data_IF_431481172158
#
_entry.id   IF_431481172158
#
_cell.length_a   1.000
_cell.length_b   1.000
_cell.length_c   1.000
_cell.angle_alpha   90.00
_cell.angle_beta   90.00
_cell.angle_gamma   90.00
#
_symmetry.space_group_name_H-M   'P 1'
#
loop_
_entity.id
_entity.type
_entity.pdbx_description
1 polymer ?
#
# COMPACT_ATOMS: atom_id res chain seq x y z
N UNK A 1 19.02 -39.08 17.37
CA UNK A 1 18.11 -38.46 18.06
C UNK A 1 17.78 -37.25 16.48
N UNK A 2 16.18 -36.85 16.95
CA UNK A 2 15.90 -36.48 15.45
C UNK A 2 15.88 -35.05 16.23
N UNK A 3 16.58 -34.28 14.96
CA UNK A 3 17.10 -33.04 15.08
C UNK A 3 16.01 -32.17 15.34
N UNK A 4 15.91 -31.47 16.91
CA UNK A 4 14.95 -30.62 17.15
C UNK A 4 15.44 -29.08 16.74
N UNK A 5 16.18 -28.81 16.03
CA UNK A 5 16.46 -27.42 15.25
C UNK A 5 15.20 -26.91 14.85
N UNK A 6 14.16 -28.30 13.78
CA UNK A 6 13.22 -27.62 12.63
C UNK A 6 11.92 -27.09 13.42
N UNK A 7 11.90 -26.86 14.17
CA UNK A 7 10.33 -26.18 15.69
C UNK A 7 10.54 -25.05 16.30
N UNK A 8 11.27 -24.22 15.83
CA UNK A 8 11.40 -22.81 16.06
C UNK A 8 10.64 -21.53 15.33
N UNK A 9 10.71 -21.86 13.64
CA UNK A 9 10.20 -20.80 13.19
C UNK A 9 8.73 -21.10 12.63
N UNK A 10 7.82 -20.99 13.42
CA UNK A 10 6.29 -20.37 12.95
C UNK A 10 6.58 -19.83 11.15
N UNK A 11 6.59 -20.41 10.45
CA UNK A 11 7.27 -19.32 9.16
C UNK A 11 5.78 -18.75 8.74
N UNK A 12 6.52 -17.06 8.93
CA UNK A 12 5.16 -16.07 9.18
C UNK A 12 4.58 -16.07 7.46
N UNK A 13 2.67 -16.68 8.05
CA UNK A 13 2.47 -17.19 6.98
C UNK A 13 1.59 -15.36 6.12
N UNK A 14 2.03 -15.01 4.90
CA UNK A 14 1.48 -14.15 4.33
C UNK A 14 0.22 -14.53 3.69
N UNK A 15 -0.99 -14.30 4.34
CA UNK A 15 -2.08 -14.29 3.88
C UNK A 15 -2.24 -14.03 2.69
N UNK A 16 -2.74 -15.90 1.74
CA UNK A 16 -3.13 -15.80 0.85
C UNK A 16 -4.42 -15.05 0.30
N UNK A 17 -4.46 -14.48 -1.34
CA UNK A 17 -6.06 -14.28 -1.12
C UNK A 17 -6.64 -15.28 -2.17
N UNK A 18 -7.94 -15.59 -1.21
CA UNK A 18 -9.31 -15.75 -2.15
C UNK A 18 -9.32 -15.88 -3.65
N UNK A 19 -8.51 -16.81 -4.89
CA UNK A 19 -9.29 -16.24 -6.16
C UNK A 19 -10.71 -15.93 -6.77
N UNK A 20 -11.54 -16.39 -6.05
CA UNK A 20 -13.25 -16.24 -5.68
C UNK A 20 -13.31 -15.58 -4.52
N UNK A 21 -14.71 -14.51 -4.57
CA UNK A 21 -15.27 -13.75 -3.58
C UNK A 21 -15.30 -15.08 -2.23
N UNK A 22 -14.75 -14.13 -1.28
CA UNK A 22 -14.50 -15.42 0.09
C UNK A 22 -16.00 -15.46 0.72
N UNK A 23 -16.77 -16.40 0.72
CA UNK A 23 -18.48 -16.65 1.16
C UNK A 23 -17.92 -16.17 2.26
N UNK A 24 -19.81 -15.77 2.46
CA UNK A 24 -20.46 -14.37 3.77
C UNK A 24 -20.16 -15.49 4.87
N UNK A 25 -20.46 -16.51 4.68
CA UNK A 25 -20.20 -17.69 6.19
C UNK A 25 -18.79 -17.49 6.66
N UNK A 26 -17.72 -17.15 5.98
CA UNK A 26 -16.97 -17.39 6.58
C UNK A 26 -16.07 -15.89 7.37
N UNK A 27 -16.71 -14.91 6.57
CA UNK A 27 -16.89 -13.86 6.98
C UNK A 27 -17.28 -13.53 8.49
N UNK A 28 -18.79 -14.47 8.90
CA UNK A 28 -19.73 -14.45 9.65
C UNK A 28 -19.88 -15.32 10.64
N UNK A 29 -18.75 -16.14 10.29
CA UNK A 29 -18.51 -16.95 11.51
C UNK A 29 -17.77 -16.57 12.97
N UNK A 30 -18.61 -17.06 13.65
CA UNK A 30 -18.47 -16.67 15.33
C UNK A 30 -18.90 -15.10 15.71
N UNK A 31 -19.27 -14.56 14.81
CA UNK A 31 -20.17 -13.64 15.31
C UNK A 31 -21.88 -13.72 15.85
N UNK A 32 -22.57 -12.69 16.44
CA UNK A 32 -23.86 -12.91 16.69
C UNK A 32 -25.06 -12.18 15.67
N UNK A 33 -26.28 -12.80 15.71
CA UNK A 33 -26.92 -12.21 14.67
C UNK A 33 -27.21 -11.62 14.35
N UNK A 34 -27.29 -10.23 14.53
CA UNK A 34 -27.70 -9.14 14.13
C UNK A 34 -26.11 -8.05 13.47
N UNK A 35 -25.05 -9.22 14.03
CA UNK A 35 -23.93 -8.38 13.14
C UNK A 35 -23.89 -9.41 11.86
N UNK A 36 -24.02 -10.62 12.04
CA UNK A 36 -24.17 -11.54 10.94
C UNK A 36 -25.45 -10.72 9.67
N UNK A 37 -26.44 -10.66 9.87
CA UNK A 37 -27.23 -10.05 8.83
C UNK A 37 -27.16 -9.09 8.74
N UNK A 38 -26.58 -8.14 9.32
CA UNK A 38 -25.66 -6.66 8.73
C UNK A 38 -24.36 -6.68 7.96
N UNK A 39 -23.61 -7.96 8.15
CA UNK A 39 -22.30 -8.28 7.00
C UNK A 39 -23.72 -8.67 5.77
N UNK A 40 -24.27 -9.94 6.06
CA UNK A 40 -25.09 -10.59 4.73
C UNK A 40 -25.40 -8.95 4.09
N UNK A 41 -26.42 -8.21 4.53
CA UNK A 41 -26.48 -7.20 3.79
C UNK A 41 -25.68 -6.50 2.88
N UNK A 42 -24.73 -5.94 4.10
CA UNK A 42 -23.91 -5.35 3.29
C UNK A 42 -22.92 -5.91 1.99
N UNK A 43 -22.89 -7.61 2.30
CA UNK A 43 -21.98 -8.12 1.30
C UNK A 43 -23.58 -8.11 -0.26
N UNK A 44 -24.08 -8.21 0.07
CA UNK A 44 -25.42 -8.06 -0.97
C UNK A 44 -25.20 -6.75 -2.06
N UNK A 45 -25.09 -5.43 -1.00
CA UNK A 45 -25.16 -4.49 -1.55
C UNK A 45 -24.06 -4.30 -2.24
N UNK A 46 -22.93 -4.63 -1.80
CA UNK A 46 -21.47 -4.92 -2.35
C UNK A 46 -21.28 -5.74 -3.65
N UNK A 47 -21.76 -6.68 -4.00
CA UNK A 47 -21.99 -7.71 -4.77
C UNK A 47 -22.93 -7.38 -5.84
N UNK A 48 -23.97 -6.46 -5.62
CA UNK A 48 -25.05 -5.89 -6.55
C UNK A 48 -24.54 -4.60 -6.83
N UNK A 49 -23.55 -3.95 -7.06
CA UNK A 49 -22.71 -2.72 -7.11
C UNK A 49 -22.32 -3.73 -8.72
N UNK A 50 -21.32 -4.70 -8.42
CA UNK A 50 -20.22 -4.99 -9.61
C UNK A 50 -21.12 -6.39 -10.03
N UNK A 51 -22.06 -6.70 -10.01
CA UNK A 51 -23.00 -8.03 -10.61
C UNK A 51 -22.81 -7.71 -12.06
N UNK A 52 -23.27 -6.76 -12.98
CA UNK A 52 -23.52 -6.53 -13.93
C UNK A 52 -22.74 -5.84 -14.42
N UNK A 53 -21.21 -6.11 -13.93
CA UNK A 53 -20.00 -5.32 -14.32
C UNK A 53 -18.91 -6.21 -15.31
N UNK A 54 -18.39 -5.74 -16.42
CA UNK A 54 -16.93 -6.68 -16.92
C UNK A 54 -16.07 -7.23 -15.69
N UNK A 55 -15.92 -8.29 -15.73
CA UNK A 55 -14.77 -9.07 -15.40
C UNK A 55 -13.51 -7.95 -15.19
N UNK A 56 -12.45 -7.94 -14.18
CA UNK A 56 -10.94 -7.61 -14.58
C UNK A 56 -10.12 -7.84 -15.28
N UNK A 57 -9.10 -7.45 -15.58
CA UNK A 57 -8.08 -7.76 -16.74
C UNK A 57 -7.51 -9.41 -16.38
N UNK A 58 -7.60 -10.13 -14.88
CA UNK A 58 -7.29 -11.58 -15.00
C UNK A 58 -8.54 -12.57 -14.84
N UNK A 59 -9.63 -12.13 -15.32
CA UNK A 59 -10.85 -12.57 -15.25
C UNK A 59 -11.08 -12.75 -14.03
N UNK A 60 -10.80 -11.92 -13.24
CA UNK A 60 -11.63 -12.01 -11.49
C UNK A 60 -12.69 -11.28 -11.64
N UNK A 61 -13.73 -11.83 -10.57
CA UNK A 61 -14.88 -10.65 -10.45
C UNK A 61 -14.36 -9.93 -9.36
N UNK A 62 -14.99 -8.09 -9.76
CA UNK A 62 -14.43 -6.76 -9.07
C UNK A 62 -14.88 -7.43 -7.62
N UNK A 63 -16.18 -8.19 -7.46
CA UNK A 63 -16.35 -8.84 -5.63
C UNK A 63 -15.26 -9.45 -5.50
N UNK A 64 -14.73 -10.12 -6.32
CA UNK A 64 -12.99 -11.09 -5.37
C UNK A 64 -12.45 -10.10 -4.52
N UNK A 65 -11.95 -8.78 -4.69
CA UNK A 65 -11.18 -7.46 -4.09
C UNK A 65 -11.74 -7.61 -2.77
N UNK A 66 -12.84 -6.74 -2.55
CA UNK A 66 -13.69 -6.04 -1.43
C UNK A 66 -14.28 -7.46 -0.41
N UNK A 67 -13.68 -9.07 -0.95
CA UNK A 67 -14.60 -9.46 0.29
C UNK A 67 -13.17 -10.21 0.29
N UNK A 68 -11.73 -10.38 -0.02
CA UNK A 68 -11.11 -10.81 0.17
C UNK A 68 -10.08 -9.65 1.52
N UNK A 69 -10.41 -8.49 1.34
CA UNK A 69 -10.08 -7.50 2.16
C UNK A 69 -10.84 -7.07 3.41
N UNK A 70 -12.46 -7.61 3.44
CA UNK A 70 -12.98 -8.15 4.31
C UNK A 70 -12.15 -9.28 5.19
N UNK A 71 -12.05 -10.32 4.72
CA UNK A 71 -11.14 -11.34 5.40
C UNK A 71 -9.88 -11.22 5.83
N UNK A 72 -8.89 -10.72 5.31
CA UNK A 72 -7.95 -9.99 6.15
C UNK A 72 -8.26 -9.50 7.36
N UNK A 73 -9.18 -8.43 7.26
CA UNK A 73 -9.25 -7.72 8.82
C UNK A 73 -9.82 -8.39 9.71
N UNK A 74 -10.93 -9.34 9.05
CA UNK A 74 -11.55 -10.32 10.17
C UNK A 74 -10.37 -11.27 10.56
N UNK A 75 -9.36 -11.94 9.87
CA UNK A 75 -8.57 -12.66 10.35
C UNK A 75 -7.12 -11.62 11.17
N UNK A 76 -7.33 -10.65 10.86
CA UNK A 76 -6.53 -9.10 12.04
C UNK A 76 -7.43 -9.42 13.65
N UNK A 77 -8.38 -9.85 13.17
CA UNK A 77 -9.59 -9.81 14.82
C UNK A 77 -10.29 -8.56 14.87
N UNK A 78 -10.41 -7.50 13.39
CA UNK A 78 -11.20 -6.63 13.93
C UNK A 78 -12.93 -6.77 14.51
N UNK A 79 -13.81 -5.61 14.19
CA UNK A 79 -14.83 -6.00 15.07
C UNK A 79 -16.15 -6.11 13.28
N UNK A 80 -17.04 -6.69 14.12
CA UNK A 80 -18.05 -6.44 12.84
C UNK A 80 -18.24 -5.54 11.95
N UNK A 81 -18.32 -4.52 12.70
CA UNK A 81 -18.50 -2.68 11.74
C UNK A 81 -17.45 -2.88 10.99
N UNK A 82 -15.92 -2.85 10.98
CA UNK A 82 -14.85 -2.42 10.13
C UNK A 82 -14.70 -4.21 9.05
N UNK A 83 -15.26 -5.10 9.64
CA UNK A 83 -15.53 -6.58 8.65
C UNK A 83 -16.82 -5.63 7.24
N UNK A 84 -17.68 -4.98 7.75
CA UNK A 84 -19.12 -4.33 6.93
C UNK A 84 -17.94 -3.48 5.89
N UNK A 85 -17.74 -2.42 6.75
CA UNK A 85 -16.75 -1.03 6.14
C UNK A 85 -15.68 -1.98 5.05
N UNK A 86 -15.01 -2.93 5.44
CA UNK A 86 -14.40 -3.31 4.17
C UNK A 86 -15.24 -4.40 3.32
N UNK A 87 -16.47 -4.79 3.16
CA UNK A 87 -16.53 -5.12 1.94
C UNK A 87 -17.38 -3.93 1.23
N UNK A 88 -17.73 -3.04 2.04
CA UNK A 88 -18.40 -1.58 1.39
C UNK A 88 -17.27 -0.88 1.17
N UNK A 89 -15.72 -0.85 1.34
CA UNK A 89 -14.73 0.33 1.21
C UNK A 89 -14.87 1.08 -0.46
N UNK A 90 -14.82 -0.02 -1.99
CA UNK A 90 -14.64 0.27 -2.73
C UNK A 90 -16.32 0.91 -3.47
N UNK A 91 -17.29 0.71 -2.77
CA UNK A 91 -18.55 0.72 -3.27
C UNK A 91 -19.07 1.75 -3.95
N UNK A 92 -18.58 3.14 -3.51
CA UNK A 92 -18.15 4.46 -4.35
C UNK A 92 -17.65 4.70 -5.40
N UNK A 93 -16.41 3.91 -5.04
CA UNK A 93 -15.25 3.75 -6.54
C UNK A 93 -15.43 3.37 -7.73
N UNK A 94 -15.97 1.84 -7.28
CA UNK A 94 -15.77 1.22 -8.42
C UNK A 94 -17.13 2.01 -9.65
N UNK A 95 -18.08 2.04 -9.39
CA UNK A 95 -18.85 2.64 -10.16
C UNK A 95 -18.29 3.70 -11.22
N UNK A 96 -17.63 4.57 -10.65
CA UNK A 96 -16.93 5.38 -11.05
C UNK A 96 -15.84 4.76 -11.68
N UNK A 97 -15.24 3.83 -11.26
CA UNK A 97 -14.38 3.60 -12.39
C UNK A 97 -14.58 2.84 -13.68
N UNK A 98 -16.03 1.99 -13.43
CA UNK A 98 -16.54 1.69 -14.39
C UNK A 98 -16.91 2.56 -15.29
N UNK A 99 -17.66 3.62 -15.01
CA UNK A 99 -17.70 5.38 -15.58
C UNK A 99 -16.96 5.43 -16.41
N UNK A 100 -15.44 6.08 -16.00
CA UNK A 100 -14.66 6.24 -16.79
C UNK A 100 -13.86 4.96 -17.65
N UNK A 101 -13.90 3.76 -17.33
CA UNK A 101 -13.52 2.99 -18.43
C UNK A 101 -14.46 2.59 -19.23
N UNK A 102 -15.47 3.14 -19.29
CA UNK A 102 -16.69 2.66 -20.39
C UNK A 102 -16.78 4.77 -21.31
N UNK A 103 -16.69 5.31 -21.04
CA UNK A 103 -16.88 6.92 -21.31
C UNK A 103 -15.60 7.85 -21.32
N UNK A 104 -14.63 7.25 -20.63
CA UNK A 104 -13.52 7.99 -20.92
C UNK A 104 -13.01 9.08 -19.48
N UNK A 105 -11.98 9.39 -19.28
CA UNK A 105 -11.93 10.61 -17.85
C UNK A 105 -12.72 11.84 -17.90
N UNK A 106 -13.16 11.93 -18.78
CA UNK A 106 -14.36 13.39 -19.17
C UNK A 106 -15.61 12.92 -18.42
N UNK A 107 -15.86 11.95 -18.09
CA UNK A 107 -17.62 11.34 -17.75
C UNK A 107 -17.97 12.25 -16.48
N UNK A 108 -19.36 12.62 -16.18
CA UNK A 108 -20.05 13.69 -15.52
C UNK A 108 -19.81 12.52 -13.92
N UNK A 109 -19.17 12.65 -13.44
CA UNK A 109 -19.08 11.93 -12.13
C UNK A 109 -19.97 12.80 -10.72
N UNK A 110 -20.82 12.09 -10.44
CA UNK A 110 -21.43 12.33 -9.45
C UNK A 110 -21.25 12.04 -7.78
N UNK A 111 -20.10 11.89 -7.16
CA UNK A 111 -19.69 11.50 -6.21
C UNK A 111 -21.01 11.40 -4.51
N UNK A 112 -21.43 12.48 -5.02
CA UNK A 112 -21.78 12.87 -3.77
C UNK A 112 -23.53 11.98 -3.84
N UNK A 113 -23.99 11.98 -5.17
CA UNK A 113 -25.06 11.17 -5.65
C UNK A 113 -25.47 9.58 -4.78
N UNK A 114 -24.20 9.26 -5.52
CA UNK A 114 -23.99 7.61 -4.94
C UNK A 114 -23.33 7.12 -3.69
N UNK A 115 -22.41 8.38 -2.92
CA UNK A 115 -22.44 8.31 -1.11
C UNK A 115 -23.67 8.18 -0.81
N UNK A 116 -24.61 9.22 -1.28
CA UNK A 116 -25.82 9.07 -0.36
C UNK A 116 -26.85 7.60 -1.13
N UNK A 117 -26.68 7.25 -2.07
CA UNK A 117 -27.61 6.37 -2.24
C UNK A 117 -26.94 4.83 -1.37
N UNK A 118 -25.43 4.78 -1.42
CA UNK A 118 -24.66 3.74 -0.36
C UNK A 118 -25.24 4.09 0.84
N UNK A 119 -25.60 5.26 1.36
CA UNK A 119 -25.44 5.63 2.36
C UNK A 119 -26.91 5.18 2.83
N UNK A 120 -27.87 5.69 2.33
CA UNK A 120 -29.70 4.82 2.18
C UNK A 120 -29.11 3.54 2.09
N UNK A 121 -28.32 2.90 1.27
CA UNK A 121 -28.68 1.05 1.71
C UNK A 121 -27.91 0.64 2.61
N UNK A 122 -27.07 1.37 3.57
CA UNK A 122 -26.87 1.01 4.64
C UNK A 122 -27.65 1.19 5.54
N UNK A 123 -28.37 2.08 6.07
CA UNK A 123 -29.30 2.67 7.14
C UNK A 123 -30.56 1.98 6.56
N UNK A 124 -31.04 1.49 5.44
CA UNK A 124 -31.94 0.10 5.24
C UNK A 124 -31.93 -1.36 5.39
N UNK A 125 -30.43 -1.43 5.54
CA UNK A 125 -29.82 -2.60 5.86
C UNK A 125 -29.70 -2.50 7.82
N UNK A 126 -29.91 -1.33 7.94
CA UNK A 126 -29.60 -1.00 9.32
C UNK A 126 -31.00 -1.20 10.27
N UNK A 127 -32.39 -0.74 9.51
CA UNK A 127 -33.22 -1.04 9.74
C UNK A 127 -34.07 -2.55 9.82
N UNK A 128 -33.69 -3.29 8.58
CA UNK A 128 -33.91 -4.25 7.99
C UNK A 128 -33.38 -5.30 9.30
N UNK A 129 -32.21 -5.10 9.46
CA UNK A 129 -31.29 -6.33 10.31
C UNK A 129 -31.33 -6.01 11.90
N UNK A 130 -32.00 -4.78 12.28
CA UNK A 130 -31.77 -4.37 13.71
C UNK A 130 -30.42 -4.49 14.43
N UNK A 131 -29.45 -3.66 13.47
CA UNK A 131 -27.86 -3.48 13.73
C UNK A 131 -28.18 -1.73 14.72
N UNK A 132 -26.94 -1.84 14.80
CA UNK A 132 -26.92 -0.77 16.01
C UNK A 132 -26.53 0.44 14.85
N UNK A 133 -27.08 1.86 15.52
CA UNK A 133 -27.53 2.40 14.37
C UNK A 133 -25.86 3.72 14.34
N UNK A 134 -25.63 3.48 15.67
CA UNK A 134 -24.74 4.65 15.25
C UNK A 134 -23.25 3.82 15.27
N UNK A 135 -23.09 2.48 15.08
CA UNK A 135 -22.05 1.69 14.03
C UNK A 135 -22.56 2.03 12.61
N UNK A 136 -23.29 1.82 12.28
CA UNK A 136 -23.70 1.50 10.65
C UNK A 136 -23.65 3.11 10.42
N UNK A 137 -23.53 4.27 11.08
CA UNK A 137 -23.57 5.97 11.17
C UNK A 137 -21.76 5.87 10.71
N UNK A 138 -21.24 4.81 11.59
CA UNK A 138 -19.65 4.94 11.64
C UNK A 138 -19.24 4.10 10.07
N UNK A 139 -19.64 2.89 9.96
CA UNK A 139 -19.48 2.12 8.90
C UNK A 139 -19.64 3.21 7.79
N UNK A 140 -20.69 3.98 6.89
CA UNK A 140 -20.69 4.94 6.36
C UNK A 140 -19.69 5.69 6.15
N UNK A 141 -19.28 6.73 7.45
CA UNK A 141 -18.29 7.62 7.72
C UNK A 141 -16.68 6.67 6.89
N UNK A 142 -16.52 5.62 7.44
CA UNK A 142 -15.19 5.15 7.48
C UNK A 142 -15.38 4.79 5.42
N UNK A 143 -16.36 4.64 5.31
CA UNK A 143 -16.83 4.13 3.43
C UNK A 143 -16.24 5.35 2.92
N UNK A 144 -16.81 6.69 2.90
CA UNK A 144 -16.86 7.76 3.04
C UNK A 144 -15.06 8.20 2.78
N UNK A 145 -14.48 8.11 3.79
CA UNK A 145 -12.96 8.44 3.97
C UNK A 145 -12.20 7.32 3.29
N UNK A 146 -12.31 6.41 2.64
CA UNK A 146 -11.92 5.70 1.77
C UNK A 146 -12.27 5.71 0.26
N UNK A 147 -13.08 6.37 0.12
CA UNK A 147 -13.20 6.93 -1.57
C UNK A 147 -12.59 7.72 -2.27
N UNK A 148 -11.60 7.39 -2.92
CA UNK A 148 -10.90 8.16 -3.53
C UNK A 148 -11.22 7.91 -4.70
N UNK A 149 -12.06 8.70 -5.69
CA UNK A 149 -12.06 8.85 -6.85
C UNK A 149 -11.16 8.07 -8.16
N UNK A 150 -9.73 8.98 -8.21
CA UNK A 150 -8.86 9.13 -9.02
C UNK A 150 -7.43 7.89 -8.00
N UNK A 151 -7.64 7.02 -8.64
CA UNK A 151 -6.13 6.26 -8.10
C UNK A 151 -4.66 6.81 -8.38
N UNK A 152 -4.51 8.26 -9.10
CA UNK A 152 -3.65 9.07 -9.03
C UNK A 152 -3.72 10.03 -8.40
N UNK A 153 -4.66 10.18 -7.34
CA UNK A 153 -4.46 10.98 -5.64
C UNK A 153 -4.24 9.73 -4.99
N UNK A 154 -3.16 9.26 -4.97
CA UNK A 154 -3.26 7.94 -3.51
C UNK A 154 -2.49 8.88 -2.36
N UNK A 155 -1.89 9.98 -2.47
CA UNK A 155 -0.92 10.55 -1.56
C UNK A 155 -2.56 12.01 -0.75
N UNK A 156 -3.36 12.34 -1.60
CA UNK A 156 -4.18 12.73 -0.93
C UNK A 156 -5.01 12.38 -0.71
N UNK A 157 -4.98 10.87 -0.37
CA UNK A 157 -6.32 9.85 -0.05
C UNK A 157 -5.67 9.24 1.27
N UNK A 158 -4.50 9.20 1.66
CA UNK A 158 -3.44 8.66 2.65
C UNK A 158 -3.43 9.30 3.50
N UNK A 159 -3.31 11.05 2.96
CA UNK A 159 -3.54 11.78 4.08
C UNK A 159 -4.61 12.17 4.51
N UNK A 160 -5.54 12.17 3.74
CA UNK A 160 -7.16 12.41 4.07
C UNK A 160 -7.11 11.42 5.13
N UNK A 161 -7.21 10.12 5.32
CA UNK A 161 -7.46 8.76 6.32
C UNK A 161 -6.39 8.94 7.58
N UNK A 162 -5.04 9.05 7.17
CA UNK A 162 -4.14 9.29 8.41
C UNK A 162 -4.04 10.43 8.82
N UNK A 163 -4.89 11.94 8.64
CA UNK A 163 -4.91 13.06 9.13
C UNK A 163 -6.34 13.38 9.96
N UNK A 164 -7.49 12.20 9.57
CA UNK A 164 -8.98 12.69 10.06
C UNK A 164 -8.75 12.41 11.57
N UNK A 165 -9.47 13.72 11.71
CA UNK A 165 -9.80 14.64 13.28
C UNK A 165 -10.36 12.95 14.17
N UNK A 166 -11.42 12.34 13.93
CA UNK A 166 -12.49 11.34 14.12
C UNK A 166 -11.18 10.06 14.76
N UNK A 167 -10.74 9.90 15.95
CA UNK A 167 -9.76 9.16 16.00
C UNK A 167 -10.34 7.22 15.40
N UNK A 168 -11.95 6.88 15.68
CA UNK A 168 -11.89 5.93 15.39
C UNK A 168 -12.35 5.54 13.83
N UNK A 169 -12.57 7.06 13.37
CA UNK A 169 -12.68 6.52 11.59
C UNK A 169 -11.33 6.68 11.41
N UNK A 170 -10.21 7.06 12.00
CA UNK A 170 -8.88 7.16 11.47
C UNK A 170 -8.50 5.65 11.74
N UNK A 171 -8.22 5.13 12.95
CA UNK A 171 -7.55 3.71 12.81
C UNK A 171 -8.30 2.43 12.48
N UNK A 172 -9.37 3.15 12.07
CA UNK A 172 -10.21 1.53 11.32
C UNK A 172 -10.24 1.70 9.97
N UNK A 173 -10.14 2.81 9.01
CA UNK A 173 -9.97 3.39 7.63
C UNK A 173 -8.52 3.14 7.78
N UNK A 174 -7.44 3.12 8.51
CA UNK A 174 -5.71 2.57 8.36
C UNK A 174 -5.76 1.35 8.56
N UNK A 175 -6.15 0.47 8.97
CA UNK A 175 -6.67 -1.20 9.02
C UNK A 175 -6.97 -1.74 7.67
N UNK A 176 -8.27 -1.14 7.39
CA UNK A 176 -8.94 -1.60 6.03
C UNK A 176 -7.64 -0.83 4.91
N UNK A 177 -7.01 0.14 4.52
CA UNK A 177 -6.14 0.74 4.03
C UNK A 177 -4.90 -0.27 3.70
N UNK A 178 -4.88 -0.99 5.05
CA UNK A 178 -3.42 -1.94 5.15
C UNK A 178 -4.26 -2.86 4.47
N UNK A 179 -5.15 -3.63 4.74
CA UNK A 179 -5.75 -5.05 3.88
C UNK A 179 -5.61 -4.86 2.35
N UNK A 180 -6.29 -3.66 2.07
CA UNK A 180 -6.45 -3.21 0.79
C UNK A 180 -5.10 -3.59 0.09
N UNK A 181 -4.45 -2.87 0.29
CA UNK A 181 -2.86 -2.46 0.05
C UNK A 181 -2.28 -4.10 -0.33
N UNK A 182 -2.29 -4.81 1.10
CA UNK A 182 -1.78 -6.29 1.29
C UNK A 182 -2.79 -6.84 -0.02
N UNK A 183 -3.95 -7.16 -0.21
CA UNK A 183 -4.33 -7.67 -1.51
C UNK A 183 -3.72 -6.96 -2.71
N UNK A 184 -3.65 -6.27 -2.75
CA UNK A 184 -3.44 -5.50 -4.08
C UNK A 184 -1.67 -6.07 -4.24
N UNK A 185 -0.86 -5.93 -3.55
CA UNK A 185 0.51 -6.32 -3.89
C UNK A 185 0.51 -8.02 -3.65
N UNK A 186 -0.67 -8.75 -3.29
CA UNK A 186 -0.60 -10.43 -3.83
C UNK A 186 -1.45 -10.71 -4.45
N UNK A 187 -1.97 -9.59 -5.27
CA UNK A 187 -2.53 -10.17 -6.81
C UNK A 187 -1.99 -9.18 -7.87
N UNK A 188 -0.69 -8.70 -7.16
CA UNK A 188 0.17 -7.71 -8.34
C UNK A 188 0.70 -8.41 -9.72
N UNK A 189 0.76 -9.67 -9.90
CA UNK A 189 1.44 -10.39 -10.77
C UNK A 189 0.92 -10.14 -12.69
N UNK A 190 -0.28 -9.47 -12.46
CA UNK A 190 -0.52 -8.86 -14.33
C UNK A 190 -0.10 -7.35 -14.37
N UNK A 191 0.67 -7.34 -13.18
CA UNK A 191 1.60 -5.63 -14.12
C UNK A 191 2.80 -6.19 -14.34
N UNK A 192 3.44 -5.24 -15.21
CA UNK A 192 4.96 -5.48 -15.39
C UNK A 192 5.93 -4.52 -14.71
N UNK A 193 7.34 -5.26 -14.71
CA UNK A 193 7.85 -4.71 -13.58
C UNK A 193 8.05 -3.36 -13.05
N UNK A 194 8.01 -2.66 -13.78
CA UNK A 194 7.98 -1.19 -13.60
C UNK A 194 6.50 -0.72 -12.75
N UNK A 195 5.85 -1.11 -13.04
CA UNK A 195 4.07 -1.35 -12.44
C UNK A 195 4.33 -1.67 -11.22
N UNK A 196 4.64 -2.77 -10.84
CA UNK A 196 5.07 -3.85 -9.57
C UNK A 196 5.52 -2.77 -8.92
N UNK A 197 6.84 -2.80 -9.03
CA UNK A 197 7.99 -1.19 -8.15
C UNK A 197 7.22 0.09 -8.02
N UNK A 198 6.61 0.89 -8.95
CA UNK A 198 5.59 1.80 -8.70
C UNK A 198 4.37 1.38 -7.03
N UNK A 199 3.81 0.55 -7.47
CA UNK A 199 3.16 -0.02 -6.86
C UNK A 199 3.30 -0.41 -5.21
N UNK A 200 4.74 -1.14 -5.11
CA UNK A 200 5.27 -1.20 -3.73
C UNK A 200 5.70 -0.18 -3.49
N UNK A 201 6.44 0.98 -4.18
CA UNK A 201 6.32 1.86 -3.73
C UNK A 201 5.45 3.40 -2.83
N UNK A 202 4.62 2.92 -3.72
CA UNK A 202 2.93 3.44 -2.95
C UNK A 202 2.59 2.10 -1.84
N UNK A 203 2.83 0.94 -1.30
CA UNK A 203 3.11 0.71 -0.18
C UNK A 203 4.14 1.07 0.89
N UNK A 204 5.44 1.19 0.61
CA UNK A 204 6.22 1.89 1.29
C UNK A 204 5.39 3.04 1.77
N UNK A 205 5.40 4.31 0.67
CA UNK A 205 4.70 5.56 1.55
C UNK A 205 3.44 5.02 3.13
N UNK A 206 2.44 3.92 2.42
CA UNK A 206 1.48 3.43 3.40
C UNK A 206 2.18 3.20 4.73
N UNK A 207 3.02 2.23 4.36
CA UNK A 207 3.98 1.54 5.37
C UNK A 207 4.38 2.35 6.56
N UNK A 208 5.25 3.68 5.90
CA UNK A 208 6.13 4.76 6.91
C UNK A 208 4.90 5.67 7.48
N UNK A 209 3.56 6.20 6.88
CA UNK A 209 2.82 6.45 7.45
C UNK A 209 1.66 6.04 8.66
N UNK A 210 1.83 4.39 8.54
CA UNK A 210 1.39 3.77 9.63
C UNK A 210 2.76 3.21 10.28
N UNK A 211 3.72 2.79 10.08
CA UNK A 211 5.19 3.13 11.25
C UNK A 211 4.95 4.35 12.25
N UNK A 212 4.55 5.51 11.64
CA UNK A 212 4.74 6.47 12.29
C UNK A 212 3.39 6.60 13.38
N UNK A 213 2.56 6.55 13.25
CA UNK A 213 1.01 6.41 13.54
C UNK A 213 1.57 5.11 15.07
N UNK A 214 1.79 4.18 14.28
CA UNK A 214 2.00 3.03 15.80
C UNK A 214 2.89 3.29 16.95
N UNK A 215 3.92 4.28 16.31
CA UNK A 215 5.13 4.79 17.30
C UNK A 215 4.33 5.94 18.09
N UNK A 216 3.59 7.11 17.20
CA UNK A 216 3.11 7.37 18.35
C UNK A 216 1.99 7.27 18.91
N UNK A 217 1.22 6.23 18.89
CA UNK A 217 0.36 5.71 19.94
C UNK A 217 1.54 4.75 20.93
N UNK A 218 2.58 4.17 20.87
CA UNK A 218 3.57 3.82 21.48
C UNK A 218 3.81 4.85 22.21
N UNK A 219 4.33 5.67 21.87
CA UNK A 219 4.93 6.78 22.81
C UNK A 219 4.14 7.50 23.78
N UNK A 220 2.99 7.97 23.71
CA UNK A 220 2.03 8.62 23.95
C UNK A 220 1.17 8.21 24.71
N UNK A 221 1.33 6.70 25.07
CA UNK A 221 -0.18 5.87 25.55
C UNK A 221 -1.49 6.08 24.84
N UNK A 222 -2.17 5.04 24.81
CA UNK A 222 -3.46 5.39 24.63
C UNK A 222 -4.16 6.35 25.11
N UNK A 223 -4.33 8.06 24.25
CA UNK A 223 -5.13 9.25 24.85
C UNK A 223 -6.84 8.79 24.28
N UNK A 224 -7.07 7.54 24.63
CA UNK A 224 -8.62 7.62 24.25
C UNK A 224 -8.98 7.32 25.89
N UNK A 225 -10.51 8.38 25.88
CA UNK A 225 -11.54 7.61 27.21
C UNK A 225 -11.39 6.02 27.51
N UNK A 226 -11.64 5.46 26.65
CA UNK A 226 -12.27 4.00 26.23
C UNK A 226 -10.84 3.03 26.08
N UNK A 227 -10.19 2.64 26.88
CA UNK A 227 -8.85 1.86 27.06
C UNK A 227 -8.52 0.61 26.54
N UNK A 228 -10.02 0.03 26.43
CA UNK A 228 -10.05 -1.74 25.62
C UNK A 228 -10.32 -1.48 24.19
N UNK A 229 -10.93 -0.98 23.61
CA UNK A 229 -11.60 -0.75 22.48
C UNK A 229 -10.08 -0.22 21.76
N UNK A 230 -9.26 0.43 22.06
CA UNK A 230 -8.24 0.69 20.85
C UNK A 230 -6.98 0.02 20.71
N UNK A 231 -6.73 -1.16 21.78
CA UNK A 231 -5.94 -1.99 21.77
C UNK A 231 -6.49 -3.34 20.69
N UNK A 232 -7.44 -3.55 20.79
CA UNK A 232 -7.90 -4.34 19.26
C UNK A 232 -7.36 -4.06 18.05
N UNK A 233 -8.01 -2.95 17.84
CA UNK A 233 -7.59 -2.22 16.78
C UNK A 233 -6.38 -1.81 16.65
N UNK A 234 -5.61 -1.36 17.50
CA UNK A 234 -4.11 -1.16 17.35
C UNK A 234 -3.51 -2.26 17.40
N UNK A 235 -3.80 -3.34 17.57
CA UNK A 235 -3.02 -4.93 17.24
C UNK A 235 -3.31 -5.53 15.84
N UNK A 236 -4.72 -5.16 15.52
CA UNK A 236 -4.55 -5.38 13.81
C UNK A 236 -4.15 -4.87 13.23
N UNK A 237 -3.96 -3.31 13.47
CA UNK A 237 -3.14 -2.34 12.35
C UNK A 237 -1.79 -3.10 12.72
N UNK A 238 -1.69 -2.86 13.77
CA UNK A 238 0.18 -3.69 13.57
C UNK A 238 0.18 -5.24 12.83
N UNK A 239 -0.59 -6.27 13.00
CA UNK A 239 -0.52 -7.18 12.26
C UNK A 239 -0.44 -7.19 10.94
N UNK A 240 -1.76 -6.46 10.85
CA UNK A 240 -1.36 -5.88 8.44
C UNK A 240 -1.03 -5.09 8.42
N UNK A 241 -0.11 -4.09 9.23
CA UNK A 241 1.13 -3.40 8.82
C UNK A 241 2.42 -4.77 8.27
N UNK A 242 2.30 -5.59 9.17
CA UNK A 242 3.64 -6.48 9.14
C UNK A 242 3.37 -7.77 8.05
N UNK A 243 2.08 -7.72 7.95
CA UNK A 243 1.79 -9.22 6.75
C UNK A 243 1.91 -8.28 5.28
N UNK A 244 1.26 -6.62 4.95
CA UNK A 244 0.86 -6.17 4.14
C UNK A 244 3.29 -5.77 3.95
N UNK A 245 3.66 -5.18 4.65
CA UNK A 245 5.37 -4.94 4.77
C UNK A 245 6.17 -6.29 3.57
N UNK A 246 5.85 -7.24 4.72
CA UNK A 246 6.24 -8.56 4.27
C UNK A 246 6.10 -8.96 2.77
N UNK A 247 4.74 -8.93 2.64
CA UNK A 247 4.20 -9.02 1.26
C UNK A 247 4.94 -8.35 0.19
N UNK A 248 4.94 -7.13 0.81
CA UNK A 248 5.55 -5.95 -0.58
C UNK A 248 7.03 -6.16 -0.14
N UNK A 249 7.79 -6.94 0.78
CA UNK A 249 9.33 -7.32 0.52
C UNK A 249 9.48 -7.92 -0.37
N UNK A 250 8.99 -9.54 -0.36
CA UNK A 250 8.48 -10.32 -1.17
C UNK A 250 8.75 -10.38 -2.61
N UNK A 251 7.40 -9.39 -3.09
CA UNK A 251 7.54 -8.81 -4.44
C UNK A 251 8.70 -8.00 -4.49
N UNK A 252 8.99 -7.22 -3.99
CA UNK A 252 10.21 -6.43 -4.15
C UNK A 252 11.40 -7.29 -4.45
N UNK A 253 11.62 -8.41 -3.78
CA UNK A 253 12.83 -9.95 -3.85
C UNK A 253 12.34 -10.35 -4.95
N UNK A 254 11.39 -10.39 -5.34
CA UNK A 254 11.33 -11.38 -6.43
C UNK A 254 11.49 -10.60 -7.79
N UNK A 255 11.35 -8.83 -7.76
CA UNK A 255 11.74 -8.07 -8.69
C UNK A 255 13.28 -8.24 -8.90
N UNK A 256 14.01 -8.77 -7.74
CA UNK A 256 15.23 -9.05 -7.90
C UNK A 256 15.51 -10.28 -8.05
N UNK A 257 17.25 -10.52 -7.95
CA UNK A 257 17.50 -11.93 -9.08
C UNK A 257 17.19 -13.08 -8.25
N UNK A 258 16.45 -13.52 -7.60
CA UNK A 258 15.76 -14.83 -6.86
C UNK A 258 15.46 -15.81 -8.00
N UNK A 259 14.71 -15.57 -8.87
CA UNK A 259 14.11 -15.81 -10.26
C UNK A 259 14.46 -15.58 -11.53
N UNK A 260 15.96 -15.26 -11.82
CA UNK A 260 16.05 -14.85 -13.14
C UNK A 260 17.60 -14.84 -13.57
N UNK A 261 18.31 -16.25 -13.27
CA UNK A 261 19.70 -16.28 -13.08
C UNK A 261 20.04 -16.03 -14.25
N UNK A 262 19.49 -16.12 -15.90
CA UNK A 262 20.05 -16.41 -17.07
C UNK A 262 19.67 -14.84 -17.88
N UNK A 263 19.89 -13.84 -17.02
CA UNK A 263 19.83 -12.41 -17.24
C UNK A 263 21.69 -11.88 -17.19
N UNK A 264 21.69 -11.39 -18.47
CA UNK A 264 23.18 -10.71 -18.77
C UNK A 264 23.42 -9.66 -18.05
N UNK A 265 22.47 -8.85 -17.29
CA UNK A 265 22.23 -8.01 -16.49
C UNK A 265 22.93 -7.83 -15.10
N UNK A 266 23.09 -9.56 -14.84
CA UNK A 266 24.21 -10.06 -13.45
C UNK A 266 24.94 -9.33 -13.08
N UNK A 267 25.93 -9.57 -14.07
CA UNK A 267 27.26 -8.39 -13.34
C UNK A 267 27.38 -7.21 -13.34
N UNK A 268 26.63 -6.47 -13.79
CA UNK A 268 26.33 -5.06 -13.90
C UNK A 268 25.78 -3.81 -12.23
N UNK A 269 25.16 -5.15 -11.88
CA UNK A 269 24.21 -4.88 -10.67
C UNK A 269 25.18 -4.55 -9.80
N UNK A 270 26.44 -5.41 -9.29
CA UNK A 270 26.97 -4.53 -8.31
C UNK A 270 28.13 -3.18 -8.86
N UNK A 271 28.61 -3.09 -9.79
CA UNK A 271 28.80 -2.01 -10.56
C UNK A 271 27.76 -0.51 -10.50
N UNK A 272 26.56 -0.90 -10.61
CA UNK A 272 25.61 0.11 -11.31
C UNK A 272 25.13 0.45 -10.21
N UNK A 273 25.15 0.20 -8.86
CA UNK A 273 25.03 0.25 -7.34
C UNK A 273 26.44 1.57 -6.97
N UNK A 274 27.76 0.71 -7.25
CA UNK A 274 29.04 1.55 -7.25
C UNK A 274 29.07 2.98 -7.92
N UNK A 275 28.81 3.01 -9.49
CA UNK A 275 28.62 3.91 -10.11
C UNK A 275 27.64 4.93 -9.83
N UNK A 276 26.05 4.69 -9.53
CA UNK A 276 25.14 5.79 -9.17
C UNK A 276 25.77 6.18 -8.23
N UNK A 277 26.56 5.73 -6.97
CA UNK A 277 26.84 6.69 -6.34
C UNK A 277 28.12 7.83 -6.45
N UNK A 278 28.84 6.88 -7.61
CA UNK A 278 30.52 8.04 -8.28
C UNK A 278 29.57 9.28 -8.99
N UNK A 279 28.29 9.36 -9.72
CA UNK A 279 27.77 9.93 -10.15
C UNK A 279 26.83 10.82 -9.62
N UNK A 280 26.27 10.72 -8.61
CA UNK A 280 25.63 12.14 -8.02
C UNK A 280 26.69 12.42 -6.95
N UNK A 281 28.31 11.69 -6.37
CA UNK A 281 29.17 12.82 -6.39
C UNK A 281 29.74 13.80 -6.84
N UNK A 282 29.35 13.24 -8.26
CA UNK A 282 30.30 14.74 -9.27
C UNK A 282 29.03 15.13 -10.18
N UNK A 283 27.97 15.60 -9.99
CA UNK A 283 27.05 16.61 -10.44
C UNK A 283 26.47 17.65 -8.71
N UNK A 284 26.73 17.58 -7.65
CA UNK A 284 26.37 18.19 -6.94
C UNK A 284 24.87 18.39 -5.93
N UNK A 285 25.26 18.40 -4.68
CA UNK A 285 26.59 18.02 -3.59
C UNK A 285 25.94 16.82 -2.35
N UNK A 286 27.07 17.06 -1.75
CA UNK A 286 26.88 15.87 -0.62
C UNK A 286 27.80 16.66 0.55
N UNK A 287 27.17 18.04 1.19
CA UNK A 287 27.31 18.05 2.53
C UNK A 287 27.03 17.45 3.90
N UNK A 288 26.34 16.31 3.14
CA UNK A 288 26.32 15.00 4.70
C UNK A 288 25.90 13.69 4.16
N UNK A 289 27.25 13.37 3.03
CA UNK A 289 27.70 12.06 3.40
C UNK A 289 28.59 11.61 4.59
N UNK A 290 27.81 11.14 5.54
CA UNK A 290 28.67 10.54 6.97
C UNK A 290 29.88 9.57 6.40
N UNK A 291 31.08 10.17 6.81
CA UNK A 291 32.16 8.93 6.63
C UNK A 291 31.86 7.84 6.83
N UNK A 292 31.09 7.31 6.37
CA UNK A 292 31.42 5.48 6.53
C UNK A 292 32.03 4.67 5.40
N UNK A 293 33.31 4.06 5.78
CA UNK A 293 33.45 3.14 5.06
C UNK A 293 32.73 2.13 4.03
N UNK A 294 33.21 2.20 2.84
CA UNK A 294 32.46 1.85 2.19
C UNK A 294 33.11 0.07 2.26
N UNK A 295 32.10 -0.79 3.12
CA UNK A 295 32.70 -2.23 3.15
C UNK A 295 30.96 -2.78 2.90
N UNK A 296 31.48 -3.93 2.03
CA UNK A 296 30.34 -5.01 2.04
C UNK A 296 29.30 -5.57 2.72
N UNK A 297 27.90 -4.61 2.86
CA UNK A 297 26.50 -4.83 3.60
C UNK A 297 26.60 -3.44 4.56
N UNK A 298 27.07 -2.48 3.82
CA UNK A 298 26.90 -1.28 4.32
C UNK A 298 25.31 -0.63 3.78
N UNK A 299 24.12 -0.58 4.84
CA UNK A 299 23.07 0.07 4.03
C UNK A 299 23.10 1.22 3.72
N UNK A 300 22.52 1.61 2.31
CA UNK A 300 22.46 3.03 1.78
C UNK A 300 21.91 3.54 1.52
N UNK A 301 21.74 4.69 3.36
CA UNK A 301 20.26 5.68 3.39
C UNK A 301 20.43 6.61 2.11
N UNK A 302 21.31 7.21 1.28
CA UNK A 302 21.10 8.30 0.02
C UNK A 302 20.69 8.17 -0.94
N UNK A 303 20.80 6.48 -0.95
CA UNK A 303 20.03 5.98 -2.50
C UNK A 303 18.97 6.31 -2.44
N UNK A 304 17.92 5.98 -1.05
CA UNK A 304 16.97 5.71 -0.78
C UNK A 304 16.43 7.10 -0.81
N UNK A 305 16.37 7.93 -0.66
CA UNK A 305 16.15 9.42 -0.54
C UNK A 305 16.02 10.09 -2.47
N UNK A 306 17.06 9.06 -3.03
CA UNK A 306 17.17 9.66 -4.49
C UNK A 306 15.83 8.66 -5.08
N UNK A 307 16.18 7.87 -4.93
CA UNK A 307 14.64 6.74 -5.44
C UNK A 307 13.20 7.55 -5.28
N UNK A 308 13.21 7.59 -3.66
CA UNK A 308 11.87 7.94 -2.75
C UNK A 308 11.63 9.17 -4.21
N UNK A 309 11.97 10.30 -3.90
CA UNK A 309 12.21 11.59 -4.87
C UNK A 309 11.92 11.64 -6.16
N UNK A 310 12.73 10.20 -6.88
CA UNK A 310 11.71 9.95 -8.21
C UNK A 310 10.63 9.37 -8.36
N UNK A 311 10.15 8.27 -7.31
CA UNK A 311 8.91 7.50 -7.15
C UNK A 311 7.75 8.67 -6.97
N UNK A 312 7.99 10.01 -6.33
CA UNK A 312 7.47 11.02 -5.84
C UNK A 312 6.93 12.05 -6.58
N UNK A 313 8.02 12.27 -7.51
CA UNK A 313 7.49 12.85 -9.02
C UNK A 313 6.71 12.28 -9.94
N UNK A 314 6.67 10.99 -10.10
CA UNK A 314 5.35 9.94 -10.54
C UNK A 314 4.09 9.89 -9.91
N UNK A 315 4.33 10.17 -8.57
CA UNK A 315 2.92 10.22 -7.80
C UNK A 315 2.47 11.40 -7.29
N UNK A 316 3.16 12.85 -7.71
CA UNK A 316 2.62 14.14 -7.36
C UNK A 316 2.43 14.47 -9.11
N UNK A 317 2.58 13.59 -10.55
CA UNK A 317 1.92 13.90 -11.76
C UNK A 317 3.39 14.37 -12.37
N UNK A 318 4.32 14.85 -11.66
CA UNK A 318 5.51 15.53 -12.60
C UNK A 318 5.95 14.36 -13.43
N UNK A 319 5.44 13.69 -14.35
CA UNK A 319 5.83 12.68 -15.52
C UNK A 319 7.15 13.09 -16.16
N UNK A 320 6.84 14.35 -16.46
CA UNK A 320 7.88 15.31 -17.04
C UNK A 320 9.13 15.03 -15.92
N UNK A 321 9.19 15.29 -14.87
CA UNK A 321 10.63 15.51 -14.10
C UNK A 321 10.73 13.63 -13.49
N UNK A 322 9.69 12.88 -13.61
CA UNK A 322 9.69 11.43 -13.31
C UNK A 322 10.60 11.07 -15.06
N UNK A 323 10.52 11.11 -15.75
CA UNK A 323 11.14 10.68 -17.05
C UNK A 323 12.50 11.04 -17.37
N UNK A 324 13.06 12.66 -16.82
CA UNK A 324 14.20 13.37 -16.93
C UNK A 324 14.93 12.89 -15.91
N UNK A 325 14.36 12.33 -14.56
CA UNK A 325 15.50 11.33 -13.64
C UNK A 325 15.54 10.17 -14.39
N UNK A 326 14.74 9.40 -15.16
CA UNK A 326 15.04 8.17 -15.68
C UNK A 326 15.98 8.17 -16.72
N UNK A 327 15.89 9.24 -17.51
CA UNK A 327 16.91 9.30 -18.78
C UNK A 327 18.06 9.56 -18.37
N UNK A 328 18.33 10.52 -17.74
CA UNK A 328 19.56 10.65 -16.77
C UNK A 328 20.41 9.42 -16.09
N UNK A 329 19.40 8.51 -15.31
CA UNK A 329 20.05 7.30 -14.94
C UNK A 329 20.62 6.39 -16.34
N UNK A 330 19.47 6.50 -17.05
CA UNK A 330 19.53 5.56 -18.47
C UNK A 330 20.86 6.24 -18.84
N UNK A 331 21.36 7.33 -19.21
CA UNK A 331 22.37 8.21 -20.15
C UNK A 331 23.76 7.39 -19.09
N UNK A 332 23.80 7.76 -17.71
CA UNK A 332 24.49 7.33 -17.06
C UNK A 332 25.30 5.88 -16.85
N UNK A 333 24.25 4.65 -17.02
CA UNK A 333 24.22 3.77 -16.71
C UNK A 333 25.13 3.48 -18.58
N UNK A 334 24.55 4.07 -19.51
CA UNK A 334 25.70 3.57 -20.89
C UNK A 334 26.78 4.46 -20.87
N UNK A 335 27.36 5.23 -19.95
CA UNK A 335 28.70 5.55 -19.85
C UNK A 335 29.60 4.96 -18.98
N UNK A 336 28.82 4.53 -18.12
CA UNK A 336 29.70 3.35 -17.11
C UNK A 336 29.81 2.21 -17.82
N UNK A 337 28.72 1.60 -18.41
CA UNK A 337 28.74 0.16 -19.16
C UNK A 337 29.14 0.18 -20.58
N UNK A 338 29.76 0.83 -20.94
CA UNK A 338 30.09 1.08 -22.80
C UNK A 338 30.62 0.26 -23.01
N UNK A 339 30.94 -0.92 -22.69
CA UNK A 339 32.23 -1.94 -22.71
C UNK A 339 31.29 -3.24 -22.59
N UNK A 340 30.00 -3.25 -21.82
CA UNK A 340 29.46 -4.26 -21.74
C UNK A 340 27.95 -4.95 -22.75
N UNK A 341 28.22 -3.88 -23.83
CA UNK A 341 27.64 -4.67 -24.94
C UNK A 341 25.88 -4.30 -24.71
N UNK A 342 25.49 -3.87 -23.66
CA UNK A 342 24.12 -4.07 -22.76
C UNK A 342 23.03 -3.02 -23.82
N UNK A 343 22.06 -3.41 -23.92
CA UNK A 343 20.53 -2.45 -24.54
C UNK A 343 20.12 -1.56 -23.16
N UNK A 344 19.69 -0.71 -23.77
CA UNK A 344 19.13 0.70 -23.49
C UNK A 344 17.77 -0.26 -22.20
N UNK A 345 17.10 -1.64 -22.72
CA UNK A 345 16.02 -2.38 -21.81
C UNK A 345 17.14 -2.84 -20.89
N UNK A 346 18.02 -3.42 -21.26
CA UNK A 346 19.01 -4.30 -20.46
C UNK A 346 19.18 -3.42 -19.14
N UNK A 347 19.70 -2.30 -19.18
CA UNK A 347 20.00 -0.94 -18.85
C UNK A 347 18.87 -0.29 -17.71
N UNK A 348 17.61 -0.27 -18.43
CA UNK A 348 16.21 0.27 -17.65
C UNK A 348 15.97 -1.11 -16.65
N UNK A 349 16.19 -2.77 -17.26
CA UNK A 349 16.29 -3.33 -15.96
C UNK A 349 17.21 -3.47 -15.11
N UNK A 350 18.07 -3.05 -14.86
CA UNK A 350 18.97 -2.88 -13.90
C UNK A 350 18.60 -1.46 -13.28
N UNK A 351 18.36 -0.57 -13.36
CA UNK A 351 17.85 0.86 -12.64
C UNK A 351 16.85 0.40 -11.82
N UNK A 352 15.68 -0.17 -12.72
CA UNK A 352 14.34 -1.17 -11.51
C UNK A 352 14.79 -1.75 -10.84
N UNK A 353 15.91 -3.02 -10.82
CA UNK A 353 16.59 -4.05 -10.18
C UNK A 353 16.73 -2.75 -9.09
N UNK A 354 18.18 -2.05 -9.26
CA UNK A 354 18.58 -0.89 -8.08
C UNK A 354 17.50 -0.59 -7.26
N UNK A 355 16.48 -0.09 -7.88
CA UNK A 355 15.50 0.60 -6.98
C UNK A 355 14.60 -0.38 -6.25
N UNK A 356 14.19 -1.71 -6.77
CA UNK A 356 13.74 -2.88 -6.04
C UNK A 356 14.19 -2.95 -4.66
N UNK A 357 15.66 -3.12 -4.56
CA UNK A 357 16.81 -3.51 -3.74
C UNK A 357 16.55 -2.73 -2.70
N UNK A 358 16.81 -1.27 -2.78
CA UNK A 358 17.01 0.05 -2.05
C UNK A 358 15.05 0.45 -1.63
N UNK A 359 14.33 -0.08 -2.04
CA UNK A 359 13.43 0.16 -1.40
C UNK A 359 12.57 -1.18 -0.26
N UNK A 360 13.73 -2.68 -0.98
CA UNK A 360 13.45 -3.74 -0.13
C UNK A 360 14.26 -3.54 1.09
N UNK A 361 15.14 -2.35 1.03
CA UNK A 361 16.06 -2.30 2.45
C UNK A 361 14.84 -1.77 3.57
N UNK A 362 14.36 -0.15 2.64
CA UNK A 362 13.22 0.54 3.55
C UNK A 362 12.56 -0.12 4.23
N UNK A 363 11.50 -1.25 3.70
CA UNK A 363 10.86 -1.98 4.00
C UNK A 363 11.26 -2.91 5.18
N UNK A 364 12.31 -3.78 5.12
CA UNK A 364 12.73 -4.40 6.27
C UNK A 364 13.54 -3.33 7.50
N UNK A 365 13.36 -2.09 7.35
CA UNK A 365 13.78 -0.83 8.38
C UNK A 365 12.43 -0.28 9.14
N UNK A 366 11.66 -0.02 7.86
CA UNK A 366 10.20 0.14 8.49
C UNK A 366 9.83 -1.13 9.67
N UNK A 367 9.60 -2.78 9.30
CA UNK A 367 9.60 -3.73 9.63
C UNK A 367 10.52 -3.83 11.00
N UNK A 368 11.81 -3.88 10.92
CA UNK A 368 12.51 -4.64 11.95
C UNK A 368 13.24 -3.11 13.37
N UNK A 369 13.35 -2.05 12.47
CA UNK A 369 13.60 -1.19 12.95
C UNK A 369 12.91 0.21 14.04
N UNK A 370 13.32 -0.33 15.18
CA UNK A 370 12.23 0.56 16.04
C UNK A 370 12.47 2.11 16.09
N UNK A 371 11.47 2.63 15.71
CA UNK A 371 11.44 4.50 15.38
C UNK A 371 11.74 4.50 14.32
N UNK A 372 12.34 3.82 13.22
CA UNK A 372 12.69 4.13 11.77
C UNK A 372 11.36 4.55 10.69
N UNK A 373 11.72 5.69 10.62
CA UNK A 373 10.67 6.10 9.49
C UNK A 373 10.92 6.88 8.55
N UNK A 374 11.05 7.31 7.08
CA UNK A 374 11.44 7.90 6.29
C UNK A 374 11.07 9.28 6.33
N UNK A 375 12.19 9.91 7.09
CA UNK A 375 11.56 11.86 7.05
C UNK A 375 11.35 12.41 5.92
N UNK A 376 10.49 13.58 5.85
CA UNK A 376 10.45 14.27 4.67
C UNK A 376 9.11 13.60 3.45
N UNK A 377 8.88 12.35 4.32
CA UNK A 377 7.55 11.94 3.40
C UNK A 377 6.32 12.36 4.12
N UNK A 378 6.24 13.28 5.63
CA UNK A 378 5.38 13.58 6.26
C UNK A 378 5.63 15.27 6.39
N UNK A 379 6.46 15.71 5.32
CA UNK A 379 6.46 17.33 5.61
C UNK A 379 5.44 17.72 4.33
N UNK A 380 4.73 16.89 3.68
CA UNK A 380 4.32 17.11 2.68
C UNK A 380 2.82 17.40 2.50
N UNK A 381 2.33 17.45 3.90
CA UNK A 381 1.11 18.04 4.36
C UNK A 381 1.36 20.21 4.54
N UNK A 382 2.05 20.41 4.77
CA UNK A 382 2.47 21.40 5.43
C UNK A 382 2.39 22.84 4.78
N UNK A 383 3.29 22.18 3.32
CA UNK A 383 3.29 23.78 2.46
C UNK A 383 3.39 23.00 1.40
N UNK A 384 2.18 23.83 0.34
CA UNK A 384 2.65 23.61 -0.95
C UNK A 384 3.80 24.78 -1.26
N UNK A 385 4.73 23.92 -1.73
CA UNK A 385 6.15 24.51 -1.74
C UNK A 385 7.77 23.30 -1.63
N UNK A 386 8.33 23.24 -2.78
CA UNK A 386 9.26 22.52 -2.32
C UNK A 386 10.15 23.92 -2.60
N UNK A 387 10.51 24.91 -1.46
CA UNK A 387 11.08 25.89 -1.06
C UNK A 387 12.48 25.49 -0.46
N UNK A 388 13.53 25.17 -1.66
CA UNK A 388 14.70 24.67 -1.05
C UNK A 388 15.44 25.57 -0.52
N UNK A 389 15.35 25.88 0.95
CA UNK A 389 16.34 26.86 2.22
C UNK A 389 16.29 26.52 3.32
N UNK A 390 17.22 25.67 4.09
CA UNK A 390 17.48 25.73 5.92
C UNK A 390 16.64 25.47 6.41
N UNK A 391 17.58 24.36 7.36
CA UNK A 391 18.85 24.23 8.26
C UNK A 391 19.60 23.19 8.20
#
# INVERSE_FOLDING_TARGET
MPDRSAEVFEKFDIWPPSPEPVDVNILTDGLPEPDVRFIEACYEIAQGIVRESKRRRNGESRFTHPTNVAHFVKMAGCKPHVIAAAILHDTVDEPIRLLIEEKGKDAEINKEELGKFVHGEILKATDETGYDRDLAELVYKIVLVLTHVDADRFYEGIGEIFSHYDYDVRLISVAIKLADRLHNIRTIENYVDEDRLYQCFKNVILLNYAKALLTNIKAKGHQHPLKSVDDEITKAIELLFKKCGKATFQVLQSLTHAERSDSNVFPVLAYLSLGLEKYHHQKGGLDEITDGTLEIGVSIPNLFHGIIHKYERKLYRDHEAFQKIVDNELEYCKDIFSNEHLTDDELLVAIHYKDALALGEVVALLLYKEGYVVSGVDSLHRDGGFDGQKQ
#
